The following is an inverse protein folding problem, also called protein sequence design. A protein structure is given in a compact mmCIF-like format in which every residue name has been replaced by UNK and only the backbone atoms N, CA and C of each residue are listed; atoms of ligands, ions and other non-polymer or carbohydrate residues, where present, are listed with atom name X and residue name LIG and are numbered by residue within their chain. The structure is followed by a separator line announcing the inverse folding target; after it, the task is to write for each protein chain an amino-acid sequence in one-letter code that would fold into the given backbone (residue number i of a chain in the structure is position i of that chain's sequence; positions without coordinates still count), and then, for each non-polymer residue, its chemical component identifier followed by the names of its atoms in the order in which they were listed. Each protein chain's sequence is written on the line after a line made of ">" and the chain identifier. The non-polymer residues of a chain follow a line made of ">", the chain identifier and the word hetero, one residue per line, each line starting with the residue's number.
data_IF_758962046774
#
_entry.id   IF_758962046774
#
_cell.length_a   1.000
_cell.length_b   1.000
_cell.length_c   1.000
_cell.angle_alpha   90.00
_cell.angle_beta   90.00
_cell.angle_gamma   90.00
#
_symmetry.space_group_name_H-M   'P 1'
#
loop_
_entity.id
_entity.type
_entity.pdbx_description
1 polymer ?
#
# COMPACT_ATOMS: atom_id res chain seq x y z
N UNK A 1 10.29 -31.16 21.24
CA UNK A 1 10.25 -29.74 21.31
C UNK A 1 11.69 -29.33 20.45
N UNK A 2 11.05 -28.69 19.26
CA UNK A 2 11.41 -27.89 18.21
C UNK A 2 12.05 -26.20 18.93
N UNK A 3 13.12 -26.12 19.22
CA UNK A 3 13.71 -25.08 19.51
C UNK A 3 13.71 -24.29 18.10
N UNK A 4 12.72 -23.37 17.98
CA UNK A 4 13.43 -22.94 16.09
C UNK A 4 14.49 -22.01 17.09
N UNK A 5 15.99 -21.84 16.64
CA UNK A 5 16.42 -20.97 16.72
C UNK A 5 16.38 -19.92 15.60
N UNK A 6 16.13 -18.50 15.64
CA UNK A 6 15.32 -17.63 15.05
C UNK A 6 17.30 -17.25 14.28
N UNK A 7 17.35 -17.70 13.24
CA UNK A 7 19.07 -17.34 12.91
C UNK A 7 18.64 -16.01 12.30
N UNK A 8 19.81 -14.51 12.42
CA UNK A 8 19.40 -13.44 11.91
C UNK A 8 19.26 -13.19 10.60
N UNK A 9 19.09 -14.11 9.60
CA UNK A 9 19.17 -14.18 8.47
C UNK A 9 17.09 -14.32 8.43
N UNK A 10 16.66 -15.07 9.31
CA UNK A 10 15.16 -15.03 9.22
C UNK A 10 14.56 -13.76 9.89
N UNK A 11 15.52 -13.05 11.09
CA UNK A 11 15.28 -11.81 11.23
C UNK A 11 14.72 -10.70 10.94
N UNK A 12 16.03 -10.60 9.53
CA UNK A 12 16.11 -9.55 8.47
C UNK A 12 15.30 -9.60 7.82
N UNK A 13 14.43 -11.14 7.39
CA UNK A 13 13.68 -11.50 6.07
C UNK A 13 12.48 -10.67 6.58
N UNK A 14 11.92 -11.13 7.66
CA UNK A 14 10.65 -10.80 8.24
C UNK A 14 10.72 -9.02 8.23
N UNK A 15 11.73 -8.86 8.59
CA UNK A 15 11.85 -6.90 8.55
C UNK A 15 11.74 -6.86 6.74
N UNK A 16 11.98 -7.84 6.08
CA UNK A 16 11.61 -7.67 4.40
C UNK A 16 12.70 -7.08 3.81
N UNK A 17 13.84 -8.11 3.96
CA UNK A 17 15.02 -8.20 3.70
C UNK A 17 15.67 -9.17 2.72
N UNK A 18 14.03 -9.75 1.91
CA UNK A 18 13.81 -10.92 1.63
C UNK A 18 15.07 -11.73 0.31
N UNK A 19 15.78 -10.40 -0.25
CA UNK A 19 16.93 -11.05 -0.54
C UNK A 19 17.76 -11.73 -0.33
N UNK A 20 17.99 -11.62 0.80
CA UNK A 20 18.66 -12.55 2.14
C UNK A 20 18.57 -14.16 1.87
N UNK A 21 17.15 -14.20 1.57
CA UNK A 21 16.88 -15.97 1.59
C UNK A 21 17.29 -16.43 0.16
N UNK A 22 17.07 -17.75 0.00
CA UNK A 22 17.55 -18.70 -0.95
C UNK A 22 16.33 -17.67 -2.41
N UNK A 23 16.69 -17.99 -3.44
CA UNK A 23 15.33 -17.89 -4.67
C UNK A 23 14.43 -18.71 -4.69
N UNK A 24 14.14 -19.52 -4.35
CA UNK A 24 13.16 -20.80 -4.09
C UNK A 24 12.03 -20.59 -2.97
N UNK A 25 13.21 -19.90 -1.63
CA UNK A 25 12.07 -19.47 -0.47
C UNK A 25 11.68 -17.96 -0.88
N UNK A 26 12.12 -17.18 -1.40
CA UNK A 26 11.95 -15.63 -1.79
C UNK A 26 10.83 -16.29 -2.46
N UNK A 27 10.66 -16.85 -3.79
CA UNK A 27 9.14 -16.86 -4.33
C UNK A 27 8.11 -17.37 -3.21
N UNK A 28 8.19 -18.38 -2.68
CA UNK A 28 7.36 -18.79 -1.51
C UNK A 28 6.63 -17.96 -0.70
N UNK A 29 7.64 -17.16 0.00
CA UNK A 29 7.28 -15.37 0.64
C UNK A 29 6.53 -14.99 0.10
N UNK A 30 6.78 -14.53 -1.53
CA UNK A 30 5.79 -13.61 -2.12
C UNK A 30 4.53 -14.28 -2.69
N UNK A 31 4.57 -15.40 -3.24
CA UNK A 31 3.27 -16.06 -3.96
C UNK A 31 1.87 -16.28 -2.46
N UNK A 32 2.54 -16.23 -1.38
CA UNK A 32 1.76 -16.59 -0.08
C UNK A 32 1.61 -15.49 0.40
N UNK A 33 2.50 -14.50 0.42
CA UNK A 33 2.69 -12.97 1.28
C UNK A 33 2.87 -13.51 2.66
N UNK A 34 3.66 -14.15 2.87
CA UNK A 34 4.15 -14.72 4.23
C UNK A 34 5.21 -13.35 5.19
N UNK A 35 5.18 -12.96 6.30
CA UNK A 35 5.60 -12.32 7.08
C UNK A 35 5.33 -11.01 6.40
N UNK A 36 3.96 -10.09 5.66
CA UNK A 36 3.96 -9.24 5.13
C UNK A 36 3.43 -8.16 6.04
N UNK A 37 3.00 -8.84 7.34
CA UNK A 37 2.77 -7.85 8.58
C UNK A 37 3.99 -7.66 9.32
N UNK A 38 4.44 -8.68 9.40
CA UNK A 38 5.78 -8.53 10.20
C UNK A 38 6.57 -7.10 9.57
N UNK A 39 6.72 -7.16 7.91
CA UNK A 39 7.22 -6.36 7.38
C UNK A 39 7.26 -5.06 7.76
N UNK A 40 5.65 -5.04 7.28
CA UNK A 40 4.68 -3.85 7.69
C UNK A 40 5.30 -3.44 9.37
N UNK A 41 4.92 -3.88 10.08
CA UNK A 41 5.47 -3.27 11.67
C UNK A 41 6.58 -2.68 11.70
N UNK A 42 7.80 -3.82 10.88
CA UNK A 42 9.23 -3.23 11.08
C UNK A 42 9.43 -2.03 10.48
N UNK A 43 8.33 -2.10 9.21
CA UNK A 43 8.83 -0.66 8.13
C UNK A 43 8.06 0.52 8.21
N UNK A 44 6.87 0.28 9.40
CA UNK A 44 6.22 1.33 10.01
C UNK A 44 6.28 1.83 11.43
N UNK A 45 5.43 2.67 11.95
CA UNK A 45 5.31 3.02 13.05
C UNK A 45 3.98 2.47 13.57
N UNK A 46 3.91 2.23 14.77
CA UNK A 46 2.62 1.33 15.16
C UNK A 46 1.06 1.88 14.98
N UNK A 47 0.99 3.23 14.60
CA UNK A 47 -0.40 3.52 14.07
C UNK A 47 -0.39 3.56 12.53
N UNK A 48 0.79 3.10 12.06
CA UNK A 48 0.42 3.39 10.13
C UNK A 48 0.51 1.81 10.14
N UNK A 49 0.75 0.82 10.86
CA UNK A 49 1.26 -0.73 10.73
C UNK A 49 -0.23 -1.34 10.82
N UNK A 50 -0.70 -0.55 11.85
CA UNK A 50 -2.73 -0.92 11.80
C UNK A 50 -3.83 -0.26 11.07
N UNK A 51 -3.12 0.66 10.68
CA UNK A 51 -3.82 1.45 9.68
C UNK A 51 -3.45 0.36 8.16
N UNK A 52 -2.53 -0.17 7.96
CA UNK A 52 -1.94 -0.73 6.80
C UNK A 52 -2.79 -2.05 6.96
N UNK A 53 -2.73 -2.67 8.07
CA UNK A 53 -3.34 -4.14 8.56
C UNK A 53 -5.03 -3.91 8.26
N UNK A 54 -5.74 -2.76 8.34
CA UNK A 54 -6.91 -2.40 8.00
C UNK A 54 -7.49 -2.35 6.69
N UNK A 55 -6.25 -1.41 5.90
CA UNK A 55 -6.35 -1.12 4.74
C UNK A 55 -6.82 -2.42 4.03
N UNK A 56 -5.59 -3.81 4.50
CA UNK A 56 -5.79 -4.84 3.87
C UNK A 56 -7.36 -6.05 4.09
N UNK A 57 -7.46 -5.43 5.02
CA UNK A 57 -8.88 -6.06 5.30
C UNK A 57 -9.84 -5.76 4.67
N UNK A 58 -10.01 -4.25 4.04
CA UNK A 58 -10.34 -3.64 3.25
C UNK A 58 -10.74 -4.11 2.05
N UNK A 59 -9.78 -3.94 1.51
CA UNK A 59 -9.38 -4.49 -0.11
C UNK A 59 -9.55 -5.99 0.13
N UNK A 60 -9.41 -6.61 0.86
CA UNK A 60 -9.61 -7.91 0.74
C UNK A 60 -11.10 -8.60 0.60
N UNK A 61 -11.83 -7.76 1.65
CA UNK A 61 -13.58 -7.64 1.71
C UNK A 61 -14.26 -7.06 0.26
N UNK A 62 -13.66 -5.72 -0.18
CA UNK A 62 -13.99 -5.62 -1.61
C UNK A 62 -13.51 -6.21 -2.55
N UNK A 63 -12.20 -7.27 -2.84
CA UNK A 63 -11.95 -7.88 -3.74
C UNK A 63 -12.56 -9.32 -3.82
N UNK A 64 -13.52 -9.98 -2.64
CA UNK A 64 -14.23 -11.14 -2.15
C UNK A 64 -15.47 -10.59 -3.44
N UNK A 65 -15.83 -9.37 -2.95
CA UNK A 65 -17.16 -8.88 -3.29
C UNK A 65 -16.92 -8.48 -4.93
N UNK A 66 -16.36 -7.96 -5.57
CA UNK A 66 -15.79 -8.19 -6.97
C UNK A 66 -15.29 -9.50 -7.66
N UNK A 67 -15.23 -11.08 -7.10
CA UNK A 67 -14.64 -12.39 -7.55
C UNK A 67 -13.16 -11.91 -7.73
N UNK A 68 -12.52 -10.82 -7.51
CA UNK A 68 -10.44 -10.85 -7.58
C UNK A 68 -9.75 -11.79 -6.86
N UNK A 69 -8.82 -11.80 -6.64
CA UNK A 69 -7.89 -12.73 -5.90
C UNK A 69 -7.62 -11.50 -4.39
N UNK A 70 -7.98 -11.74 -3.66
CA UNK A 70 -8.63 -11.30 -2.21
C UNK A 70 -7.04 -11.42 -2.16
N UNK A 71 -6.49 -12.48 -1.65
CA UNK A 71 -5.08 -12.74 -0.77
C UNK A 71 -4.11 -11.48 -1.49
N UNK A 72 -4.16 -11.12 -2.83
CA UNK A 72 -3.51 -10.29 -3.25
C UNK A 72 -3.69 -9.23 -3.49
N UNK A 73 -5.08 -8.74 -2.91
CA UNK A 73 -5.64 -7.22 -2.13
C UNK A 73 -4.92 -6.74 -1.22
N UNK A 74 -5.14 -7.74 0.11
CA UNK A 74 -4.86 -8.22 1.34
C UNK A 74 -3.35 -7.78 1.16
N UNK A 75 -2.25 -7.96 0.33
CA UNK A 75 -0.66 -8.05 0.39
C UNK A 75 -0.36 -6.55 0.21
N UNK A 76 -1.59 -6.14 -1.03
CA UNK A 76 -1.54 -4.35 -1.46
C UNK A 76 -1.94 -3.41 -0.44
N UNK A 77 -2.86 -3.59 0.67
CA UNK A 77 -2.92 -2.98 1.64
C UNK A 77 -1.96 -3.12 3.03
N UNK A 78 -1.23 -4.29 2.74
CA UNK A 78 -0.46 -4.51 4.17
C UNK A 78 0.60 -3.42 3.39
N UNK A 79 1.20 -3.71 2.11
CA UNK A 79 2.53 -2.93 2.02
C UNK A 79 2.74 -1.58 0.93
N UNK A 80 1.27 -0.74 0.79
CA UNK A 80 1.48 0.36 0.61
C UNK A 80 2.19 1.53 0.77
N UNK A 81 2.03 1.60 1.91
CA UNK A 81 2.36 2.45 3.05
C UNK A 81 3.88 2.10 3.74
N UNK A 82 4.66 0.97 3.62
CA UNK A 82 5.80 0.66 3.77
C UNK A 82 6.92 1.73 4.20
N UNK A 83 7.17 2.97 2.96
CA UNK A 83 7.81 3.86 3.29
C UNK A 83 7.62 5.18 3.89
N UNK A 84 6.57 5.42 4.33
CA UNK A 84 5.34 6.28 4.62
C UNK A 84 6.49 6.94 5.64
N UNK A 85 7.16 6.50 6.09
CA UNK A 85 8.09 7.00 7.21
C UNK A 85 9.66 7.35 6.69
N UNK A 86 9.86 7.49 5.52
CA UNK A 86 11.03 7.61 5.11
C UNK A 86 10.69 9.20 4.67
N UNK A 87 12.25 9.76 5.32
CA UNK A 87 12.19 11.23 5.32
C UNK A 87 12.51 11.57 3.59
N UNK A 88 11.69 13.14 3.65
CA UNK A 88 11.84 13.93 2.12
C UNK A 88 13.35 13.77 1.45
N UNK A 89 14.28 13.69 2.15
CA UNK A 89 15.98 13.45 1.93
C UNK A 89 16.14 11.78 1.51
N UNK A 90 15.98 11.24 2.22
CA UNK A 90 16.16 9.62 2.22
C UNK A 90 14.73 9.45 0.63
N UNK A 91 13.76 10.07 0.56
CA UNK A 91 12.66 10.05 -0.56
C UNK A 91 13.20 10.78 -2.25
N UNK A 92 13.85 12.03 -1.56
CA UNK A 92 14.74 12.45 -2.96
C UNK A 92 15.77 11.92 -3.41
N UNK A 93 16.97 11.06 -2.93
CA UNK A 93 17.55 10.82 -3.38
C UNK A 93 17.60 8.98 -3.66
N UNK A 94 16.28 9.05 -3.54
CA UNK A 94 15.65 7.31 -4.14
C UNK A 94 15.06 7.76 -5.45
N UNK A 95 14.21 8.69 -5.01
CA UNK A 95 13.54 8.98 -6.42
C UNK A 95 14.57 9.69 -7.36
N UNK A 96 15.74 10.88 -7.00
CA UNK A 96 16.41 11.09 -8.22
C UNK A 96 17.25 10.10 -8.80
N UNK A 97 17.48 9.21 -8.36
CA UNK A 97 18.33 7.85 -9.29
C UNK A 97 16.96 6.85 -9.97
N UNK A 98 16.21 6.21 -9.39
CA UNK A 98 15.29 5.50 -10.43
C UNK A 98 14.51 6.46 -11.07
N UNK A 99 13.67 7.82 -11.01
CA UNK A 99 11.97 7.91 -11.06
C UNK A 99 12.43 9.43 -10.65
N UNK A 100 13.51 10.45 -11.36
CA UNK A 100 13.20 11.57 -11.48
C UNK A 100 12.57 12.41 -11.63
N UNK A 101 11.70 12.21 -12.64
CA UNK A 101 10.28 12.63 -12.75
C UNK A 101 9.27 12.51 -12.14
N UNK A 102 9.14 12.08 -10.98
CA UNK A 102 8.59 11.85 -9.50
C UNK A 102 8.66 13.68 -8.86
N UNK A 103 9.90 13.74 -8.73
CA UNK A 103 10.71 14.79 -8.04
C UNK A 103 9.93 16.37 -8.71
N UNK A 104 9.19 16.35 -8.82
CA UNK A 104 8.66 17.56 -9.35
C UNK A 104 6.90 17.51 -8.87
N UNK A 105 6.64 16.26 -8.52
CA UNK A 105 5.55 15.95 -7.60
C UNK A 105 5.65 16.40 -6.12
N UNK A 106 4.30 16.76 -5.45
CA UNK A 106 4.16 17.05 -4.10
C UNK A 106 5.14 15.98 -3.35
N UNK A 107 6.23 16.39 -2.44
CA UNK A 107 6.56 15.40 -1.33
C UNK A 107 5.83 14.23 -0.19
N UNK A 108 4.54 14.60 -0.31
CA UNK A 108 3.34 13.98 -0.06
C UNK A 108 3.24 12.55 -0.72
N UNK A 109 3.48 13.08 -2.02
CA UNK A 109 2.47 11.50 -2.53
C UNK A 109 3.76 10.57 -2.77
N UNK A 110 5.41 11.14 -2.55
CA UNK A 110 6.35 10.30 -2.79
C UNK A 110 6.84 9.02 -2.36
N UNK A 111 5.64 8.95 -1.28
CA UNK A 111 5.78 7.34 -0.72
C UNK A 111 5.27 6.49 -1.70
N UNK A 112 4.15 6.61 -2.40
CA UNK A 112 3.85 5.49 -2.95
C UNK A 112 4.81 5.31 -4.28
N UNK A 113 5.48 5.91 -4.79
CA UNK A 113 6.44 5.58 -5.41
C UNK A 113 7.94 5.04 -4.96
N UNK A 114 8.50 5.96 -3.95
CA UNK A 114 9.08 5.40 -3.21
C UNK A 114 9.39 3.48 -2.66
N UNK A 115 7.82 3.02 -2.23
CA UNK A 115 7.24 2.11 -2.09
C UNK A 115 7.55 1.17 -2.85
N UNK A 116 7.22 1.04 -4.19
CA UNK A 116 7.45 0.36 -5.29
C UNK A 116 8.79 0.21 -5.81
N UNK A 117 9.68 0.95 -5.48
CA UNK A 117 11.29 0.79 -5.51
C UNK A 117 11.84 -0.20 -4.50
N UNK A 118 11.47 0.32 -3.39
CA UNK A 118 11.38 -0.63 -2.22
C UNK A 118 11.27 -2.08 -2.32
N UNK A 119 9.94 -2.17 -3.14
CA UNK A 119 9.31 -3.46 -3.08
C UNK A 119 10.28 -4.57 -3.71
N UNK A 120 10.45 -3.71 -4.84
CA UNK A 120 11.64 -4.30 -5.85
C UNK A 120 12.88 -4.81 -5.33
N UNK A 121 13.53 -3.68 -4.60
CA UNK A 121 14.93 -3.97 -4.22
C UNK A 121 14.69 -4.95 -3.06
N UNK A 122 14.24 -5.16 -1.97
CA UNK A 122 14.23 -5.44 -0.74
C UNK A 122 13.47 -7.14 -0.51
N UNK A 123 12.14 -6.73 -1.57
CA UNK A 123 11.55 -7.76 -1.40
C UNK A 123 11.91 -9.13 -2.32
N UNK A 124 12.07 -8.37 -3.94
CA UNK A 124 12.17 -8.70 -5.05
C UNK A 124 10.61 -8.56 -5.68
N UNK A 125 9.62 -8.15 -5.13
CA UNK A 125 8.46 -7.86 -5.60
C UNK A 125 8.75 -7.46 -6.90
N UNK A 126 7.98 -8.28 -7.95
CA UNK A 126 7.80 -7.63 -9.50
C UNK A 126 6.35 -7.98 -10.09
N UNK A 127 5.45 -8.35 -8.92
CA UNK A 127 4.32 -8.31 -8.99
C UNK A 127 3.41 -7.02 -10.13
N UNK A 128 3.12 -7.24 -11.02
CA UNK A 128 2.61 -5.80 -11.62
C UNK A 128 1.39 -5.15 -10.88
N UNK A 129 0.49 -6.00 -10.66
CA UNK A 129 -0.80 -5.58 -10.05
C UNK A 129 -0.10 -5.15 -8.68
N UNK A 130 0.58 -5.85 -7.76
CA UNK A 130 0.94 -5.11 -6.46
C UNK A 130 1.74 -3.83 -7.03
N UNK A 131 2.78 -3.71 -7.95
CA UNK A 131 3.21 -2.53 -7.73
C UNK A 131 2.31 -1.10 -8.76
N UNK A 132 1.58 -1.50 -8.97
CA UNK A 132 0.85 -0.34 -10.08
C UNK A 132 -0.23 -0.07 -8.91
N UNK A 133 -0.90 -0.48 -7.84
CA UNK A 133 -1.66 -0.80 -7.57
C UNK A 133 -1.34 0.59 -6.19
N UNK A 134 -0.29 -0.09 -5.74
CA UNK A 134 0.49 0.88 -4.53
C UNK A 134 1.22 1.98 -5.11
N UNK A 135 1.48 1.91 -6.74
CA UNK A 135 1.91 3.49 -7.39
C UNK A 135 1.05 4.75 -7.44
N UNK A 136 -0.42 3.77 -8.11
CA UNK A 136 -1.89 4.69 -7.97
C UNK A 136 -2.30 5.31 -6.60
N UNK A 137 -1.79 4.59 -5.43
CA UNK A 137 -3.36 4.60 -4.67
C UNK A 137 -3.28 5.97 -3.57
N UNK A 138 -2.16 7.16 -3.87
CA UNK A 138 -2.23 8.13 -3.46
C UNK A 138 -3.13 9.32 -4.29
N UNK A 139 -3.01 9.04 -5.70
CA UNK A 139 -3.83 10.19 -6.60
C UNK A 139 -4.91 9.70 -7.22
N UNK A 140 -4.99 8.40 -6.84
CA UNK A 140 -6.50 7.29 -7.48
C UNK A 140 -6.20 7.56 -9.21
N UNK A 141 -5.32 7.59 -9.97
CA UNK A 141 -5.43 7.93 -11.23
C UNK A 141 -5.38 6.35 -12.03
N UNK A 142 -5.30 5.50 -11.31
CA UNK A 142 -5.00 4.21 -11.43
C UNK A 142 -6.69 3.34 -12.30
N UNK A 143 -6.43 2.46 -13.32
CA UNK A 143 -7.50 2.29 -14.00
C UNK A 143 -7.57 0.44 -13.89
N UNK A 144 -6.76 -0.15 -13.28
CA UNK A 144 -7.66 -1.39 -12.75
C UNK A 144 -7.84 -1.79 -11.49
N UNK A 145 -9.19 -2.74 -11.61
CA UNK A 145 -9.64 -2.94 -10.38
C UNK A 145 -8.58 -3.44 -9.39
N UNK A 146 -7.73 -3.79 -9.45
CA UNK A 146 -6.68 -3.46 -8.04
C UNK A 146 -6.19 -1.92 -7.54
N UNK A 147 -6.08 -1.41 -8.33
CA UNK A 147 -5.99 0.02 -8.18
C UNK A 147 -6.95 0.52 -7.37
N UNK A 148 -8.29 0.71 -8.14
CA UNK A 148 -9.43 0.47 -7.73
C UNK A 148 -9.36 0.51 -5.83
N UNK A 149 -9.63 -0.95 -5.42
CA UNK A 149 -9.62 -1.76 -4.54
C UNK A 149 -8.77 -0.79 -3.62
N UNK A 150 -7.52 -0.55 -3.88
CA UNK A 150 -6.14 -0.28 -2.99
C UNK A 150 -6.76 2.03 -2.49
N UNK A 151 -7.28 2.14 -3.60
CA UNK A 151 -7.18 3.84 -3.56
C UNK A 151 -8.84 3.67 -2.55
N UNK A 152 -9.73 2.74 -3.05
CA UNK A 152 -11.09 3.02 -2.12
C UNK A 152 -10.47 3.24 -0.18
N UNK A 153 -9.89 1.35 -0.29
CA UNK A 153 -9.61 0.67 0.77
C UNK A 153 -8.68 1.18 1.87
N UNK A 154 -8.17 2.54 1.04
CA UNK A 154 -7.03 3.46 2.14
C UNK A 154 -8.05 4.36 2.53
N UNK A 155 -8.96 4.92 2.02
CA UNK A 155 -10.31 6.12 2.63
C UNK A 155 -11.09 5.53 2.97
N UNK A 156 -11.26 4.14 3.37
CA UNK A 156 -12.71 4.06 4.03
C UNK A 156 -12.87 2.51 4.75
N UNK A 157 -11.20 2.54 4.96
CA UNK A 157 -10.80 1.37 6.65
C UNK A 157 -11.31 1.95 7.55
N UNK A 158 -12.11 1.59 8.37
CA UNK A 158 -12.28 1.35 10.01
C UNK A 158 -12.05 1.99 10.84
N UNK A 159 -10.56 2.80 10.36
CA UNK A 159 -9.79 3.77 11.88
C UNK A 159 -10.20 4.96 11.21
N UNK A 160 -11.16 5.59 10.18
CA UNK A 160 -11.09 6.77 9.46
C UNK A 160 -12.22 7.66 10.18
N UNK A 161 -12.33 8.29 10.65
CA UNK A 161 -12.59 9.19 11.25
C UNK A 161 -13.67 10.12 10.69
N UNK A 162 -14.45 10.22 9.63
CA UNK A 162 -15.63 10.72 9.03
C UNK A 162 -16.45 9.46 8.30
N UNK A 163 -17.71 9.66 8.12
CA UNK A 163 -18.63 9.11 7.59
C UNK A 163 -18.39 8.58 5.82
N UNK A 164 -17.82 7.07 5.74
CA UNK A 164 -17.38 6.10 4.90
C UNK A 164 -18.74 6.04 4.39
N UNK A 165 -20.10 5.45 4.55
CA UNK A 165 -21.36 4.79 4.38
C UNK A 165 -21.45 4.90 2.86
N UNK A 166 -21.32 5.99 2.13
CA UNK A 166 -21.65 5.83 0.52
C UNK A 166 -20.50 5.46 0.37
N UNK A 167 -19.63 5.51 0.35
CA UNK A 167 -18.36 5.45 -0.06
C UNK A 167 -18.33 4.11 -0.67
N UNK A 168 -18.59 3.02 0.41
CA UNK A 168 -18.87 1.81 0.72
C UNK A 168 -19.63 1.29 -0.25
N UNK A 169 -20.85 1.68 0.30
CA UNK A 169 -21.95 1.27 -0.86
C UNK A 169 -22.00 1.06 -2.15
N UNK A 170 -21.20 2.30 -2.92
CA UNK A 170 -20.91 2.49 -3.96
C UNK A 170 -19.76 1.72 -4.58
N UNK A 171 -18.89 1.66 -3.62
CA UNK A 171 -17.48 0.52 -3.65
C UNK A 171 -17.88 -0.88 -3.75
N UNK A 172 -19.27 -1.33 -3.20
CA UNK A 172 -19.14 -2.96 -2.98
C UNK A 172 -20.58 -3.05 -4.40
N UNK A 173 -20.90 -1.85 -5.27
CA UNK A 173 -21.15 -2.36 -6.50
C UNK A 173 -20.74 -2.19 -7.79
N UNK A 174 -19.80 -0.95 -7.60
CA UNK A 174 -18.97 -0.93 -8.87
C UNK A 174 -18.10 -0.29 -8.99
N UNK A 175 -16.54 -1.26 -8.57
CA UNK A 175 -15.12 -0.68 -8.22
C UNK A 175 -15.11 1.17 -8.52
N UNK A 176 -15.06 0.94 -9.61
CA UNK A 176 -14.59 2.50 -10.88
C UNK A 176 -15.76 3.19 -10.09
N UNK A 177 -16.47 3.62 -10.05
CA UNK A 177 -17.52 4.24 -9.66
C UNK A 177 -17.46 4.80 -7.81
N UNK A 178 -17.19 3.87 -7.17
CA UNK A 178 -16.66 3.99 -5.71
C UNK A 178 -15.40 4.71 -6.06
N UNK A 179 -14.16 4.45 -6.77
CA UNK A 179 -13.13 5.58 -7.04
C UNK A 179 -13.16 6.70 -7.31
N UNK A 180 -14.10 6.89 -8.35
CA UNK A 180 -14.33 7.98 -8.63
C UNK A 180 -15.51 9.18 -7.38
N UNK A 181 -16.31 8.12 -6.93
CA UNK A 181 -16.98 8.90 -5.60
C UNK A 181 -15.83 9.15 -4.88
N UNK A 182 -14.69 8.77 -4.33
CA UNK A 182 -13.70 8.37 -3.21
C UNK A 182 -13.11 10.18 -3.76
N UNK A 183 -12.53 10.21 -5.44
CA UNK A 183 -11.74 10.73 -5.81
C UNK A 183 -12.38 12.29 -5.75
N UNK A 184 -13.61 12.74 -6.03
CA UNK A 184 -14.19 13.61 -6.20
C UNK A 184 -14.59 14.34 -4.41
N UNK A 185 -14.68 13.43 -3.87
CA UNK A 185 -14.62 14.22 -2.64
C UNK A 185 -13.68 14.15 -1.55
N UNK A 186 -12.61 13.60 -1.66
CA UNK A 186 -11.30 13.86 -1.26
C UNK A 186 -10.78 14.98 -1.90
N UNK A 187 -11.57 15.44 -3.44
CA UNK A 187 -11.02 17.04 -3.93
C UNK A 187 -11.68 17.78 -3.54
N UNK A 188 -13.13 17.49 -3.02
CA UNK A 188 -13.65 18.84 -2.40
C UNK A 188 -13.61 19.14 -0.87
N UNK A 189 -13.10 17.99 -0.28
CA UNK A 189 -12.38 18.38 0.82
C UNK A 189 -10.95 19.03 0.86
N UNK A 190 -10.30 19.02 0.11
CA UNK A 190 -8.95 19.48 -0.33
C UNK A 190 -9.22 21.02 -0.62
N UNK A 191 -10.28 21.87 -1.51
CA UNK A 191 -10.24 22.42 -2.43
C UNK A 191 -11.44 23.43 -0.68
N UNK A 192 -12.01 22.96 -0.03
CA UNK A 192 -13.00 23.79 1.31
C UNK A 192 -11.77 23.98 2.28
N UNK A 193 -10.55 23.18 1.88
CA UNK A 193 -9.64 23.36 3.13
C UNK A 193 -8.28 25.03 2.91
N UNK A 194 -8.22 25.28 1.50
CA UNK A 194 -7.82 26.00 0.50
C UNK A 194 -8.61 26.91 0.56
N UNK A 195 -9.63 27.16 0.55
CA UNK A 195 -10.27 27.89 0.76
C UNK A 195 -10.96 28.89 2.55
N UNK A 196 -10.47 27.93 2.98
CA UNK A 196 -10.69 28.51 4.23
C UNK A 196 -9.31 29.49 4.58
N UNK A 197 -8.55 29.08 4.16
CA UNK A 197 -6.95 30.38 4.41
C UNK A 197 -7.06 31.22 3.87
N UNK A 198 -8.13 31.92 3.08
CA UNK A 198 -8.00 33.28 2.60
C UNK A 198 -8.98 34.01 3.93
#
# INVERSE_FOLDING_TARGET
>A
TCIALQSETETEVRKGYFYLSAKGIRKILLENGYYFEEVTKAQCNPKRAAHSVRVGHTALKLARIHHLNKQLAYQMGLLHDVTKKMSDEEGYQLLSHFRPEVLKLDPAIWHSYTAVIWLKQNLGCYNKKILQAIEHHTLGDGKSAYDHILYIADKIEPGRHYDVTMHTKIAERNLKQGAEYVLADAKKYILEKEGKHV
#
